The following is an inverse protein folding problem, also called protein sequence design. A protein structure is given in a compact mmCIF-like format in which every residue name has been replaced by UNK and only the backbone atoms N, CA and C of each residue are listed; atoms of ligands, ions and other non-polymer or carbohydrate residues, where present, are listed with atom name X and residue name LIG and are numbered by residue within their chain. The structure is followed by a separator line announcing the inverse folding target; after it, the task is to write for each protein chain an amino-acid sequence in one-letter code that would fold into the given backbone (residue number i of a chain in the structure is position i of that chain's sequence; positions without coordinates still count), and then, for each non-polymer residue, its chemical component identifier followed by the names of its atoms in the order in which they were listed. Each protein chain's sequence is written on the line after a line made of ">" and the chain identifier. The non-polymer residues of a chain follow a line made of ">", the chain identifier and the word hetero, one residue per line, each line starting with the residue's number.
data_IF_078643462355
#
_entry.id   IF_078643462355
#
_cell.length_a   1.000
_cell.length_b   1.000
_cell.length_c   1.000
_cell.angle_alpha   90.00
_cell.angle_beta   90.00
_cell.angle_gamma   90.00
#
_symmetry.space_group_name_H-M   'P 1'
#
loop_
_entity.id
_entity.type
_entity.pdbx_description
1 polymer ?
#
# COMPACT_ATOMS: atom_id res chain seq x y z
N UNK A 1 12.33 -14.29 -8.48
CA UNK A 1 12.47 -13.04 -8.06
C UNK A 1 12.64 -12.39 -6.36
N UNK A 2 13.11 -11.86 -5.76
CA UNK A 2 13.06 -11.80 -4.43
C UNK A 2 11.51 -10.87 -4.36
N UNK A 3 11.37 -10.73 -2.83
CA UNK A 3 9.95 -10.28 -2.39
C UNK A 3 9.96 -8.70 -2.42
N UNK A 4 11.18 -7.99 -2.21
CA UNK A 4 11.65 -6.76 -3.02
C UNK A 4 11.62 -5.97 -3.68
N UNK A 5 11.83 -7.10 -5.16
CA UNK A 5 11.58 -6.40 -6.61
C UNK A 5 9.72 -5.78 -6.64
N UNK A 6 8.55 -6.38 -5.89
CA UNK A 6 7.56 -6.20 -6.03
C UNK A 6 6.89 -5.12 -4.85
N UNK A 7 6.05 -3.99 -5.75
CA UNK A 7 5.40 -2.92 -4.95
C UNK A 7 3.90 -3.63 -4.10
N UNK A 8 3.59 -2.94 -3.40
CA UNK A 8 2.47 -3.65 -2.86
C UNK A 8 2.15 -2.27 -1.87
N UNK A 9 0.48 -1.99 -1.73
CA UNK A 9 0.23 -1.67 -0.76
C UNK A 9 0.19 -1.27 0.72
N UNK A 10 0.39 -0.49 1.93
CA UNK A 10 1.04 -0.74 2.70
C UNK A 10 -0.05 -0.73 3.77
N UNK A 11 -0.33 -2.06 4.45
CA UNK A 11 -0.60 -2.42 5.39
C UNK A 11 0.52 -1.63 6.65
N UNK A 12 -0.06 -0.57 7.81
CA UNK A 12 0.10 -0.30 8.62
C UNK A 12 0.08 -0.80 10.19
N UNK A 13 0.77 -1.18 10.76
CA UNK A 13 0.82 -1.41 12.35
C UNK A 13 1.98 -0.58 13.26
N UNK A 14 1.40 -0.59 14.41
CA UNK A 14 2.28 -0.62 15.22
C UNK A 14 2.11 -1.52 16.67
N UNK A 15 3.13 -1.71 17.09
CA UNK A 15 3.04 -2.83 18.83
C UNK A 15 2.83 -1.61 20.08
N UNK A 16 2.85 -2.58 20.62
CA UNK A 16 3.05 -1.53 22.25
C UNK A 16 4.02 -1.31 22.67
N UNK A 17 5.49 -1.85 22.06
CA UNK A 17 6.81 -1.54 22.62
C UNK A 17 7.21 -0.16 22.34
N UNK A 18 6.85 -0.26 20.76
CA UNK A 18 7.78 0.56 20.38
C UNK A 18 6.66 2.41 20.02
N UNK A 19 5.05 1.69 19.93
CA UNK A 19 4.41 2.86 19.35
C UNK A 19 4.84 2.81 18.07
N UNK A 20 5.78 2.88 17.42
CA UNK A 20 6.06 3.58 16.02
C UNK A 20 5.31 2.64 14.82
N UNK A 21 4.56 3.26 13.85
CA UNK A 21 3.90 2.76 12.74
C UNK A 21 5.35 2.51 11.53
N UNK A 22 4.95 0.78 11.31
CA UNK A 22 5.32 0.14 10.46
C UNK A 22 4.86 -0.65 9.46
N UNK A 23 5.47 -0.78 8.49
CA UNK A 23 4.87 -1.03 7.23
C UNK A 23 4.97 -2.72 7.54
N UNK A 24 3.81 -3.86 6.86
CA UNK A 24 4.00 -4.96 7.00
C UNK A 24 4.36 -6.05 6.12
N UNK A 25 4.97 -5.42 5.34
CA UNK A 25 5.72 -5.61 3.70
C UNK A 25 6.70 -6.10 4.80
N UNK A 26 7.50 -7.41 4.42
CA UNK A 26 8.64 -8.20 5.02
C UNK A 26 8.48 -8.30 6.13
N UNK A 27 7.56 -8.42 6.87
CA UNK A 27 7.12 -9.22 8.12
C UNK A 27 6.26 -10.47 8.33
N UNK A 28 6.81 -11.31 8.76
CA UNK A 28 6.26 -12.73 9.13
C UNK A 28 4.63 -12.56 9.73
N UNK A 29 3.37 -12.98 9.42
CA UNK A 29 2.61 -13.03 10.50
C UNK A 29 2.48 -14.19 10.66
N UNK A 30 1.71 -15.32 11.52
CA UNK A 30 1.70 -16.80 11.67
C UNK A 30 -0.08 -16.56 12.76
N UNK A 31 -0.91 -17.18 12.41
CA UNK A 31 -1.97 -17.25 13.40
C UNK A 31 -3.30 -17.20 12.52
N UNK A 32 -4.16 -18.18 12.95
CA UNK A 32 -5.59 -18.33 12.13
C UNK A 32 -6.89 -17.00 12.39
N UNK A 33 -6.30 -16.49 13.41
CA UNK A 33 -7.59 -15.07 13.30
C UNK A 33 -6.96 -13.96 12.81
N UNK A 34 -6.19 -14.17 11.52
CA UNK A 34 -5.76 -12.90 10.80
C UNK A 34 -7.11 -12.89 9.82
N UNK A 35 -7.49 -11.55 9.88
CA UNK A 35 -8.75 -11.45 8.25
C UNK A 35 -8.44 -9.72 8.08
N UNK A 36 -7.84 -9.42 6.75
CA UNK A 36 -7.68 -7.69 6.90
C UNK A 36 -8.67 -7.35 5.42
N UNK A 37 -9.68 -6.59 6.29
CA UNK A 37 -10.52 -5.97 5.23
C UNK A 37 -10.33 -5.06 5.00
N UNK A 38 -10.05 -4.50 3.57
CA UNK A 38 -9.36 -2.35 3.31
C UNK A 38 -10.97 -1.55 4.42
N UNK A 39 -10.65 -0.46 4.85
CA UNK A 39 -11.79 0.78 5.13
C UNK A 39 -11.34 0.12 7.07
N UNK A 40 -11.25 -1.08 7.59
CA UNK A 40 -10.87 -1.00 8.99
C UNK A 40 -9.63 -1.19 9.43
N UNK A 41 -9.80 -0.59 10.81
CA UNK A 41 -8.80 -0.87 12.02
C UNK A 41 -9.21 -1.74 12.96
N UNK A 42 -7.78 -2.52 12.82
CA UNK A 42 -7.77 -4.18 13.42
C UNK A 42 -6.85 -3.72 15.11
N UNK A 43 -7.49 -4.39 16.27
CA UNK A 43 -6.42 -4.56 17.30
C UNK A 43 -6.12 -6.13 17.29
N UNK A 44 -5.23 -6.83 17.60
CA UNK A 44 -4.74 -8.25 18.03
C UNK A 44 -3.96 -8.47 19.10
N UNK A 45 -4.35 -9.30 20.16
CA UNK A 45 -3.59 -9.90 20.84
C UNK A 45 -2.34 -10.74 20.05
N UNK A 46 -1.02 -10.44 20.14
CA UNK A 46 -0.14 -11.07 19.58
C UNK A 46 1.04 -11.09 20.38
N UNK A 47 2.39 -11.99 20.10
CA UNK A 47 3.65 -12.54 20.62
C UNK A 47 4.08 -12.29 19.19
N UNK A 48 5.23 -11.35 20.13
CA UNK A 48 6.81 -10.72 19.06
C UNK A 48 7.36 -11.58 19.24
N UNK A 49 8.30 -12.47 18.29
CA UNK A 49 9.23 -13.26 18.12
C UNK A 49 10.72 -12.90 17.36
N UNK A 50 11.72 -13.28 18.01
CA UNK A 50 12.94 -13.07 17.49
C UNK A 50 13.18 -14.47 17.02
N UNK A 51 13.76 -14.16 15.63
CA UNK A 51 14.44 -15.27 14.87
C UNK A 51 15.78 -15.39 14.83
N UNK A 52 15.86 -16.50 14.79
CA UNK A 52 17.70 -16.59 15.11
C UNK A 52 18.08 -16.47 13.60
N UNK A 53 17.46 -16.96 12.29
CA UNK A 53 17.81 -17.24 10.91
C UNK A 53 16.59 -16.89 10.28
N UNK A 54 16.51 -15.36 10.45
CA UNK A 54 15.17 -15.34 9.24
C UNK A 54 15.45 -15.63 7.72
N UNK A 55 14.77 -15.63 6.65
CA UNK A 55 14.46 -15.83 5.00
C UNK A 55 15.55 -14.19 5.37
N UNK A 56 16.24 -14.57 3.72
CA UNK A 56 17.07 -13.13 3.37
C UNK A 56 16.25 -11.93 3.04
N UNK A 57 14.83 -12.07 2.85
CA UNK A 57 14.37 -10.56 2.47
C UNK A 57 12.94 -10.48 4.08
N UNK A 58 13.10 -10.79 5.04
CA UNK A 58 11.88 -10.62 6.11
C UNK A 58 12.81 -10.17 7.39
N UNK A 59 12.03 -9.74 7.73
CA UNK A 59 12.13 -9.26 9.21
C UNK A 59 12.79 -10.32 10.50
N UNK A 60 13.73 -10.09 11.14
CA UNK A 60 13.95 -10.87 12.16
C UNK A 60 12.92 -10.93 13.05
N UNK A 61 12.14 -10.43 13.24
CA UNK A 61 10.64 -10.49 14.27
C UNK A 61 10.11 -10.66 12.93
N UNK A 62 8.80 -11.75 14.02
CA UNK A 62 7.55 -12.40 13.12
C UNK A 62 6.70 -12.05 14.35
N UNK A 63 5.85 -12.11 14.60
CA UNK A 63 4.22 -11.97 14.92
C UNK A 63 3.52 -12.96 14.94
N UNK A 64 2.97 -13.42 15.96
CA UNK A 64 2.26 -14.88 15.99
C UNK A 64 0.72 -14.33 16.40
N UNK A 65 -0.45 -13.60 15.88
CA UNK A 65 -1.34 -13.56 16.24
C UNK A 65 -2.29 -14.30 16.93
N UNK A 66 -2.97 -14.41 18.33
CA UNK A 66 -3.41 -15.17 19.23
C UNK A 66 -5.11 -15.07 19.27
N UNK A 67 -5.33 -13.53 19.65
CA UNK A 67 -6.87 -13.46 19.10
C UNK A 67 -6.86 -12.15 18.77
N UNK A 68 -8.26 -11.60 18.39
CA UNK A 68 -9.01 -10.36 17.81
C UNK A 68 -9.45 -9.90 18.89
N UNK A 69 -9.37 -8.75 19.34
CA UNK A 69 -9.86 -7.87 20.02
C UNK A 69 -10.86 -6.51 19.97
N UNK A 70 -10.37 -6.04 18.72
CA UNK A 70 -11.53 -5.33 18.09
C UNK A 70 -10.94 -4.65 16.50
N UNK A 71 -12.28 -4.94 15.62
CA UNK A 71 -12.48 -4.70 14.53
C UNK A 71 -13.55 -3.48 14.03
N UNK A 72 -13.17 -2.49 13.53
CA UNK A 72 -13.83 -0.89 13.69
C UNK A 72 -13.61 -0.63 12.03
N UNK A 73 -14.59 -0.38 11.22
CA UNK A 73 -14.62 0.54 10.77
C UNK A 73 -14.33 1.79 10.31
N UNK A 74 -12.98 2.58 9.92
CA UNK A 74 -12.69 3.78 10.15
C UNK A 74 -13.04 4.68 8.56
N UNK A 75 -13.25 4.23 7.77
CA UNK A 75 -13.45 4.94 6.52
C UNK A 75 -15.14 4.98 6.29
N UNK A 76 -16.26 6.02 6.57
CA UNK A 76 -17.34 5.74 7.25
C UNK A 76 -18.11 6.33 6.23
N UNK A 77 -17.44 7.44 5.44
CA UNK A 77 -18.09 8.41 4.42
C UNK A 77 -16.99 8.46 2.96
N UNK A 78 -17.69 8.97 2.32
CA UNK A 78 -17.34 9.48 1.19
C UNK A 78 -16.05 10.66 1.31
N UNK A 79 -15.22 10.24 0.53
CA UNK A 79 -14.04 11.44 0.89
C UNK A 79 -13.47 12.28 -0.30
N UNK A 80 -12.77 13.36 -0.50
CA UNK A 80 -12.45 13.68 -2.08
C UNK A 80 -11.23 14.88 -1.59
N UNK A 81 -10.06 14.79 -1.81
CA UNK A 81 -8.55 15.36 -1.37
C UNK A 81 -8.00 15.95 -2.80
N UNK A 82 -7.53 16.73 -3.11
CA UNK A 82 -6.67 17.58 -4.04
C UNK A 82 -5.10 16.85 -3.90
N UNK A 83 -4.36 16.54 -5.11
CA UNK A 83 -3.14 16.03 -4.43
C UNK A 83 -2.99 15.96 -5.81
N UNK A 84 -1.14 16.26 -5.52
CA UNK A 84 -0.24 16.47 -6.08
C UNK A 84 0.93 15.41 -6.19
N UNK A 85 1.00 14.58 -7.27
CA UNK A 85 1.47 13.37 -7.99
C UNK A 85 2.84 13.68 -8.95
N UNK A 86 3.95 13.36 -8.31
CA UNK A 86 4.97 12.58 -9.31
C UNK A 86 4.90 10.63 -9.57
N UNK A 87 4.75 11.41 -10.61
CA UNK A 87 4.95 9.66 -11.94
C UNK A 87 5.92 9.52 -12.06
N UNK A 88 6.89 8.40 -12.22
CA UNK A 88 7.46 7.65 -12.68
C UNK A 88 7.80 7.17 -14.16
N UNK A 89 9.17 7.77 -14.72
CA UNK A 89 8.69 7.40 -16.45
C UNK A 89 8.50 6.04 -16.19
N UNK A 90 9.20 4.77 -15.41
CA UNK A 90 8.72 3.46 -15.40
C UNK A 90 7.75 2.80 -14.96
N UNK A 91 7.23 1.83 -15.28
CA UNK A 91 6.24 0.76 -14.80
C UNK A 91 6.81 -0.48 -14.07
N UNK A 92 6.31 -0.54 -12.51
CA UNK A 92 6.78 -1.75 -11.63
C UNK A 92 5.86 -3.14 -11.84
N UNK A 93 6.53 -3.74 -10.94
CA UNK A 93 5.31 -4.98 -10.75
C UNK A 93 4.75 -5.07 -9.32
N UNK A 94 3.53 -4.62 -9.71
CA UNK A 94 2.49 -4.36 -8.52
C UNK A 94 1.59 -5.61 -7.73
N UNK A 95 1.93 -6.12 -6.49
CA UNK A 95 1.04 -7.26 -5.76
C UNK A 95 -0.05 -6.47 -4.59
N UNK A 96 -1.08 -6.53 -5.03
CA UNK A 96 -1.92 -6.06 -4.06
C UNK A 96 -1.85 -7.03 -2.49
N UNK A 97 -1.89 -6.04 -1.44
CA UNK A 97 -1.39 -6.33 0.10
C UNK A 97 -2.49 -7.31 0.70
N UNK A 98 -3.68 -6.90 -0.06
CA UNK A 98 -4.46 -8.11 -0.01
C UNK A 98 -4.93 -9.74 -0.77
N UNK A 99 -4.38 -9.44 -1.84
CA UNK A 99 -4.36 -10.63 -2.70
C UNK A 99 -2.88 -11.60 -1.89
N UNK A 100 -1.72 -10.91 -1.32
CA UNK A 100 -0.51 -11.66 -0.81
C UNK A 100 -1.37 -12.23 0.66
N UNK A 101 -2.05 -11.84 1.15
CA UNK A 101 -3.22 -12.49 2.38
C UNK A 101 -3.84 -13.96 1.90
N UNK A 102 -4.86 -13.29 0.96
CA UNK A 102 -5.78 -14.20 0.63
C UNK A 102 -4.76 -15.51 -0.66
N UNK A 103 -3.85 -15.64 -1.09
CA UNK A 103 -3.48 -16.20 -1.70
C UNK A 103 -3.68 -16.34 -3.35
N UNK A 104 -4.18 -14.95 -3.47
CA UNK A 104 -4.76 -14.18 -4.92
C UNK A 104 -2.84 -14.34 -5.37
N UNK A 105 -2.28 -14.80 -6.00
CA UNK A 105 -1.36 -14.17 -6.73
C UNK A 105 -1.78 -13.64 -7.92
N UNK A 106 -1.98 -12.74 -8.03
CA UNK A 106 -2.26 -11.65 -9.28
C UNK A 106 -0.87 -10.49 -8.98
N UNK A 107 -0.18 -10.60 -10.21
CA UNK A 107 0.68 -9.41 -10.71
C UNK A 107 0.38 -8.74 -11.31
N UNK A 108 -0.15 -7.32 -10.77
CA UNK A 108 -0.16 -6.43 -11.44
C UNK A 108 0.79 -5.27 -12.22
N UNK A 109 0.71 -4.65 -13.65
CA UNK A 109 1.36 -3.52 -13.70
C UNK A 109 0.73 -2.37 -13.23
N UNK A 110 2.08 -1.21 -12.61
CA UNK A 110 1.26 -0.24 -11.96
C UNK A 110 2.32 0.95 -12.13
N UNK A 111 1.72 2.20 -12.22
CA UNK A 111 2.42 3.16 -11.78
C UNK A 111 3.04 3.57 -10.71
N UNK A 112 4.37 4.29 -10.90
CA UNK A 112 5.19 3.80 -9.62
C UNK A 112 4.84 5.62 -9.05
N UNK A 113 4.07 6.31 -8.20
CA UNK A 113 3.87 7.36 -7.93
C UNK A 113 4.32 8.08 -6.59
N UNK A 114 4.94 9.20 -6.48
CA UNK A 114 4.96 9.89 -5.20
C UNK A 114 3.72 10.76 -5.21
N UNK A 115 3.32 10.68 -3.73
CA UNK A 115 2.79 12.20 -3.23
C UNK A 115 3.82 13.15 -2.86
N UNK A 116 3.39 14.52 -3.40
CA UNK A 116 4.63 15.28 -3.28
C UNK A 116 4.26 16.19 -2.06
N UNK A 117 3.30 15.98 -1.21
CA UNK A 117 2.89 16.74 0.07
C UNK A 117 3.65 15.45 1.04
N UNK A 118 3.56 14.41 1.12
CA UNK A 118 3.62 13.56 2.21
C UNK A 118 4.64 12.60 1.99
N UNK A 119 5.60 12.66 0.73
CA UNK A 119 6.37 11.79 0.14
C UNK A 119 6.16 10.24 -0.31
N UNK A 120 4.87 10.44 0.19
CA UNK A 120 4.55 8.48 0.52
C UNK A 120 4.72 7.98 -1.33
N UNK A 121 5.23 7.12 -0.98
CA UNK A 121 5.37 6.33 -2.52
C UNK A 121 3.70 5.54 -2.46
N UNK A 122 3.30 5.49 -3.81
CA UNK A 122 2.38 4.57 -4.07
C UNK A 122 2.89 3.78 -5.70
N UNK A 123 2.12 2.73 -5.82
CA UNK A 123 2.01 1.92 -7.25
C UNK A 123 0.66 2.26 -7.15
N UNK A 124 -0.03 2.93 -8.45
CA UNK A 124 -1.14 2.89 -8.86
C UNK A 124 -1.70 2.32 -10.29
N UNK A 125 -2.39 1.32 -10.74
CA UNK A 125 -2.89 0.41 -11.94
C UNK A 125 -3.21 1.45 -13.14
N UNK A 126 -3.92 2.31 -11.98
CA UNK A 126 -4.75 3.58 -13.36
C UNK A 126 -4.95 4.95 -12.02
N UNK A 127 -4.92 5.82 -13.14
CA UNK A 127 -5.20 6.85 -13.39
C UNK A 127 -6.58 7.52 -14.33
N UNK A 128 -7.94 8.10 -13.49
CA UNK A 128 -8.75 8.13 -14.18
C UNK A 128 -8.69 8.86 -15.21
N UNK A 129 -8.18 9.45 -17.04
CA UNK A 129 -7.91 10.35 -17.49
C UNK A 129 -6.79 10.61 -17.74
N UNK A 130 -5.65 9.72 -17.72
CA UNK A 130 -4.27 9.78 -17.62
C UNK A 130 -3.48 8.99 -18.47
N UNK A 131 -3.51 9.10 -19.13
CA UNK A 131 -2.42 8.24 -20.75
C UNK A 131 -0.79 8.59 -20.09
N UNK A 132 -0.54 6.79 -19.53
CA UNK A 132 1.15 7.33 -19.77
C UNK A 132 2.02 6.98 -20.97
N UNK A 133 2.58 7.26 -20.41
CA UNK A 133 3.82 7.21 -21.70
C UNK A 133 5.16 6.72 -21.15
N UNK A 134 5.34 5.56 -21.59
CA UNK A 134 7.01 5.13 -20.97
C UNK A 134 8.34 5.55 -21.52
N UNK A 135 8.94 6.23 -20.38
CA UNK A 135 9.98 7.22 -20.46
C UNK A 135 9.79 8.63 -20.66
N UNK A 136 9.03 9.05 -20.11
CA UNK A 136 8.34 10.29 -19.80
C UNK A 136 8.14 9.96 -17.93
N UNK A 137 8.26 11.16 -16.91
CA UNK A 137 8.11 11.75 -15.97
C UNK A 137 6.95 12.37 -16.41
N UNK A 138 6.08 12.34 -14.97
CA UNK A 138 4.99 13.52 -14.86
C UNK A 138 5.14 14.20 -13.65
N UNK A 139 4.30 15.66 -13.77
CA UNK A 139 4.08 16.03 -12.39
C UNK A 139 2.85 16.70 -12.54
N UNK A 140 1.53 16.19 -11.51
CA UNK A 140 0.33 16.01 -12.35
C UNK A 140 -0.60 16.41 -10.77
N UNK A 141 -1.76 17.33 -11.47
CA UNK A 141 -2.21 17.19 -10.19
C UNK A 141 -3.47 16.16 -10.08
N UNK A 142 -3.94 15.92 -9.23
CA UNK A 142 -5.19 14.64 -9.27
C UNK A 142 -6.49 15.15 -8.53
N UNK A 143 -7.37 14.47 -8.47
CA UNK A 143 -8.38 14.34 -7.46
C UNK A 143 -8.59 12.64 -6.55
N UNK A 144 -8.21 12.50 -5.48
CA UNK A 144 -8.29 11.18 -4.74
C UNK A 144 -9.56 11.15 -4.31
N UNK A 145 -10.57 10.16 -4.64
CA UNK A 145 -11.92 9.63 -4.50
C UNK A 145 -11.22 8.53 -3.70
N UNK A 146 -12.18 8.54 -2.51
CA UNK A 146 -12.42 7.54 -1.58
C UNK A 146 -14.06 7.44 -1.26
N UNK A 147 -14.18 5.77 -1.59
CA UNK A 147 -15.67 6.03 -1.48
C UNK A 147 -15.59 4.37 -0.75
N UNK A 148 -17.09 4.85 1.03
CA UNK A 148 -17.19 4.20 1.89
C UNK A 148 -17.59 3.10 1.93
N UNK A 149 -18.75 2.59 0.60
CA UNK A 149 -19.61 1.72 0.55
C UNK A 149 -19.80 1.50 -0.87
N UNK A 150 -19.04 0.23 -1.75
CA UNK A 150 -18.28 -0.24 -1.12
C UNK A 150 -16.96 0.47 -0.68
N UNK A 151 -16.32 0.16 -0.17
CA UNK A 151 -14.47 0.64 0.01
C UNK A 151 -14.33 0.93 -1.61
N UNK A 152 -13.47 1.94 -1.72
CA UNK A 152 -12.46 2.01 -3.08
C UNK A 152 -11.53 3.25 -2.39
N UNK A 153 -10.63 3.39 -3.49
CA UNK A 153 -9.49 4.53 -4.15
C UNK A 153 -9.45 4.59 -4.87
N UNK A 154 -9.77 5.31 -5.67
CA UNK A 154 -9.36 5.82 -7.31
C UNK A 154 -8.49 7.38 -7.23
N UNK A 155 -8.14 7.95 -8.58
CA UNK A 155 -7.35 8.47 -8.60
C UNK A 155 -8.00 9.72 -10.33
N UNK A 156 -8.44 10.71 -9.87
CA UNK A 156 -8.87 11.03 -11.66
C UNK A 156 -8.21 12.32 -11.80
N UNK A 157 -7.43 12.48 -12.77
CA UNK A 157 -6.55 13.15 -13.62
C UNK A 157 -7.14 14.88 -13.46
N UNK A 158 -6.53 16.09 -13.39
CA UNK A 158 -7.40 17.15 -13.26
C UNK A 158 -7.12 18.14 -14.09
N UNK A 159 -5.22 18.06 -13.45
CA UNK A 159 -4.08 18.81 -14.70
C UNK A 159 -2.82 17.96 -14.72
N UNK A 160 -2.51 18.10 -15.91
CA UNK A 160 -0.59 17.55 -16.01
C UNK A 160 0.36 19.23 -15.80
N UNK A 161 0.97 18.96 -14.66
CA UNK A 161 1.88 20.09 -14.75
C UNK A 161 3.41 20.21 -15.40
N UNK A 162 3.59 19.20 -15.05
CA UNK A 162 5.01 19.04 -16.19
C UNK A 162 4.85 17.35 -16.45
N UNK A 163 5.35 17.26 -17.89
CA UNK A 163 5.95 16.33 -19.11
C UNK A 163 7.19 15.97 -19.44
N UNK A 164 8.15 15.42 -18.75
CA UNK A 164 10.11 15.74 -18.85
C UNK A 164 10.46 14.21 -19.44
N UNK A 165 10.99 13.78 -20.08
CA UNK A 165 11.62 13.11 -21.34
C UNK A 165 12.82 12.61 -20.21
N UNK A 166 12.91 10.71 -19.40
CA UNK A 166 13.59 10.56 -19.02
C UNK A 166 14.77 9.99 -19.81
N UNK A 167 16.21 11.32 -19.60
CA UNK A 167 17.30 11.26 -19.95
C UNK A 167 17.92 9.47 -19.93
#
# INVERSE_FOLDING_TARGET
>A
MPLSSFWTDAIVFSDNDENTKQKLMGILIEGDCFEYYQSYKYKYKAKKVWMKDPPQDVSSVKYVFLELLSKNKVIIEDNETNVKLFVSGEIVHYVDAFSLINIQNAISEALLVKNTATNELLALTSIEGFEFEKGYQYTISAKKVTTAEPYSVRYILTEILSKEKVD
#
